data_IF_711583179920
#
_entry.id   IF_711583179920
#
_cell.length_a   1.000
_cell.length_b   1.000
_cell.length_c   1.000
_cell.angle_alpha   90.00
_cell.angle_beta   90.00
_cell.angle_gamma   90.00
#
_symmetry.space_group_name_H-M   'P 1'
#
loop_
_entity.id
_entity.type
_entity.pdbx_description
1 polymer ?
#
# COMPACT_ATOMS: atom_id res chain seq x y z
N UNK A 1 25.10 19.03 14.10
CA UNK A 1 25.44 18.12 13.00
C UNK A 1 24.91 16.70 12.59
N UNK A 2 24.74 15.78 14.07
CA UNK A 2 23.99 15.01 13.28
C UNK A 2 22.61 14.24 13.28
N UNK A 3 21.78 15.54 13.14
CA UNK A 3 20.05 15.02 12.71
C UNK A 3 20.48 15.14 11.36
N UNK A 4 21.28 15.72 10.37
CA UNK A 4 20.77 16.28 8.72
C UNK A 4 21.64 15.11 8.24
N UNK A 5 22.70 14.07 8.80
CA UNK A 5 23.56 12.76 8.22
C UNK A 5 22.72 12.16 8.12
N UNK A 6 21.47 11.60 9.32
CA UNK A 6 20.33 10.69 9.23
C UNK A 6 19.29 10.95 8.79
N UNK A 7 18.60 12.35 8.30
CA UNK A 7 18.09 12.36 7.31
C UNK A 7 18.36 12.34 5.62
N UNK A 8 19.39 12.42 5.58
CA UNK A 8 19.66 12.29 3.90
C UNK A 8 20.00 10.64 3.78
N UNK A 9 20.69 9.82 5.15
CA UNK A 9 20.52 8.64 4.64
C UNK A 9 19.18 8.12 4.63
N UNK A 10 18.36 8.55 5.17
CA UNK A 10 16.95 8.27 5.10
C UNK A 10 16.04 8.31 3.74
N UNK A 11 16.36 9.63 3.14
CA UNK A 11 16.39 9.93 1.98
C UNK A 11 16.60 9.32 1.07
N UNK A 12 18.14 8.87 1.09
CA UNK A 12 18.95 8.20 0.16
C UNK A 12 18.33 6.60 -0.12
N UNK A 13 17.81 6.10 1.11
CA UNK A 13 16.81 4.93 1.79
C UNK A 13 15.57 5.11 1.42
N UNK A 14 15.13 5.73 0.77
CA UNK A 14 14.08 5.96 0.01
C UNK A 14 13.71 5.50 -1.21
N UNK A 15 12.06 5.25 -1.69
CA UNK A 15 12.10 5.04 -2.97
C UNK A 15 12.81 6.37 -3.98
N UNK A 16 12.38 7.37 -3.77
CA UNK A 16 12.57 8.60 -4.31
C UNK A 16 14.63 8.64 -4.08
N UNK A 17 14.74 8.21 -3.20
CA UNK A 17 16.21 8.29 -2.96
C UNK A 17 16.96 7.45 -4.19
N UNK A 18 16.39 6.21 -3.85
CA UNK A 18 17.00 5.15 -5.24
C UNK A 18 16.58 6.19 -6.93
N UNK A 19 15.45 6.67 -6.91
CA UNK A 19 15.00 6.91 -8.46
C UNK A 19 16.35 8.06 -8.75
N UNK A 20 16.47 9.23 -7.77
CA UNK A 20 17.68 10.32 -7.34
C UNK A 20 19.07 9.05 -8.35
N UNK A 21 19.20 7.98 -7.43
CA UNK A 21 20.71 7.72 -7.66
C UNK A 21 20.83 6.70 -8.97
N UNK A 22 19.44 6.35 -9.58
CA UNK A 22 19.62 6.03 -10.99
C UNK A 22 19.75 6.96 -12.17
N UNK A 23 18.98 7.97 -11.75
CA UNK A 23 19.29 9.26 -12.90
C UNK A 23 20.72 9.53 -12.87
N UNK A 24 21.52 9.53 -11.88
CA UNK A 24 23.28 9.31 -11.89
C UNK A 24 23.95 9.02 -13.43
N UNK A 25 24.64 9.85 -14.02
CA UNK A 25 25.37 9.60 -15.59
C UNK A 25 26.30 8.27 -15.29
N UNK A 26 26.88 8.64 -13.72
CA UNK A 26 28.20 7.94 -13.37
C UNK A 26 28.70 6.33 -13.09
N UNK A 27 26.83 5.76 -12.92
CA UNK A 27 26.71 4.65 -12.48
C UNK A 27 26.81 3.44 -13.41
N UNK A 28 27.30 2.22 -12.49
CA UNK A 28 27.70 0.99 -13.57
C UNK A 28 27.06 0.33 -14.01
N UNK A 29 27.01 -0.92 -14.94
CA UNK A 29 25.24 -1.18 -15.47
C UNK A 29 24.79 -2.14 -14.41
N UNK A 30 26.09 -2.96 -13.47
CA UNK A 30 26.02 -3.87 -12.57
C UNK A 30 25.12 -3.28 -11.55
N UNK A 31 25.58 -1.76 -10.77
CA UNK A 31 25.09 -1.08 -9.94
C UNK A 31 23.63 -0.58 -10.44
N UNK A 32 23.44 0.15 -11.46
CA UNK A 32 22.22 0.29 -12.24
C UNK A 32 21.30 -1.04 -12.08
N UNK A 33 21.55 -2.16 -12.45
CA UNK A 33 20.38 -3.31 -12.23
C UNK A 33 20.12 -3.59 -10.78
N UNK A 34 21.21 -3.24 -9.92
CA UNK A 34 20.73 -3.73 -8.34
C UNK A 34 19.95 -2.41 -7.92
N UNK A 35 19.84 -1.17 -8.22
CA UNK A 35 19.27 -0.06 -8.02
C UNK A 35 17.92 -0.04 -8.33
N UNK A 36 17.47 -0.69 -9.86
CA UNK A 36 16.07 -1.05 -10.67
C UNK A 36 15.48 -1.96 -9.31
N UNK A 37 16.10 -3.12 -9.31
CA UNK A 37 15.56 -4.22 -8.77
C UNK A 37 15.16 -4.03 -6.96
N UNK A 38 16.25 -2.53 -6.33
CA UNK A 38 15.56 -2.56 -5.08
C UNK A 38 14.52 -1.61 -5.31
N UNK A 39 14.24 -0.84 -6.20
CA UNK A 39 13.61 0.15 -6.32
C UNK A 39 12.00 -0.81 -6.37
N UNK A 40 12.21 -1.53 -7.14
CA UNK A 40 10.71 -2.67 -7.31
C UNK A 40 10.32 -3.13 -6.07
N UNK A 41 11.65 -3.63 -5.20
CA UNK A 41 11.14 -4.49 -3.92
C UNK A 41 10.66 -3.68 -3.08
N UNK A 42 11.18 -2.56 -3.16
CA UNK A 42 10.88 -1.33 -2.08
C UNK A 42 9.07 -0.87 -2.56
N UNK A 43 8.83 -0.65 -3.90
CA UNK A 43 7.82 -0.24 -4.13
C UNK A 43 6.92 -1.73 -3.82
N UNK A 44 6.92 -2.57 -3.93
CA UNK A 44 6.14 -3.95 -3.99
C UNK A 44 5.94 -3.64 -2.50
N UNK A 45 7.37 -3.55 -1.38
CA UNK A 45 7.01 -3.65 0.08
C UNK A 45 6.05 -2.76 0.83
N UNK A 46 6.15 -1.41 0.24
CA UNK A 46 5.09 -0.18 0.29
C UNK A 46 4.13 -0.83 0.17
N UNK A 47 3.34 -1.13 -1.23
CA UNK A 47 2.15 -1.24 -1.65
C UNK A 47 1.38 -2.57 -1.25
N UNK A 48 2.38 -3.67 -0.35
CA UNK A 48 1.88 -4.88 0.58
C UNK A 48 1.62 -4.27 1.88
N UNK A 49 2.29 -3.34 2.50
CA UNK A 49 2.10 -2.52 4.03
C UNK A 49 0.38 -1.69 3.37
N UNK A 50 0.75 -1.05 2.27
CA UNK A 50 -0.75 -0.19 2.15
C UNK A 50 -1.77 -1.17 2.45
N UNK A 51 -1.80 -1.99 1.43
CA UNK A 51 -2.84 -3.36 1.34
C UNK A 51 -3.24 -4.07 2.68
N UNK A 52 -2.42 -3.76 3.42
CA UNK A 52 -2.15 -4.81 4.71
C UNK A 52 -3.06 -3.60 5.98
N UNK A 53 -2.54 -2.42 5.82
CA UNK A 53 -3.24 -1.57 6.60
C UNK A 53 -4.83 -1.29 6.35
N UNK A 54 -4.98 -1.15 5.38
CA UNK A 54 -6.44 -0.94 4.94
C UNK A 54 -7.46 -2.58 5.52
N UNK A 55 -6.63 -3.83 5.22
CA UNK A 55 -7.57 -4.61 6.20
C UNK A 55 -7.44 -4.68 7.20
N UNK A 56 -6.55 -4.01 8.13
CA UNK A 56 -6.33 -4.10 9.69
C UNK A 56 -7.20 -3.05 9.81
N UNK A 57 -7.16 -2.00 9.30
CA UNK A 57 -8.85 -0.65 9.57
C UNK A 57 -10.18 -1.39 9.34
N UNK A 58 -10.28 -2.10 8.36
CA UNK A 58 -11.26 -2.70 8.04
C UNK A 58 -12.07 -3.56 8.97
N UNK A 59 -10.98 -4.67 9.69
CA UNK A 59 -11.06 -5.22 10.86
C UNK A 59 -11.73 -4.57 11.81
N UNK A 60 -10.72 -3.40 12.27
CA UNK A 60 -11.59 -2.99 13.46
C UNK A 60 -12.88 -2.35 13.58
N UNK A 61 -13.52 -1.73 12.40
CA UNK A 61 -14.51 -1.15 11.73
C UNK A 61 -15.64 -2.31 11.66
N UNK A 62 -15.01 -3.75 11.48
CA UNK A 62 -15.82 -4.91 11.82
C UNK A 62 -16.12 -5.72 12.82
N UNK A 63 -15.18 -5.16 13.55
CA UNK A 63 -15.69 -5.17 15.07
C UNK A 63 -16.58 -4.26 16.01
N UNK A 64 -16.29 -2.89 15.13
CA UNK A 64 -17.42 -1.81 15.92
C UNK A 64 -18.45 -2.15 15.66
N UNK A 65 -18.55 -2.46 14.34
CA UNK A 65 -19.86 -2.74 13.77
C UNK A 65 -20.95 -4.30 14.68
N UNK A 66 -19.79 -5.16 14.55
CA UNK A 66 -20.01 -6.66 15.72
C UNK A 66 -21.00 -5.85 16.95
N UNK A 67 -19.83 -5.14 17.53
CA UNK A 67 -20.61 -4.54 18.70
C UNK A 67 -21.66 -3.78 18.77
N UNK A 68 -22.00 -3.27 18.06
CA UNK A 68 -23.27 -2.34 17.08
C UNK A 68 -24.31 -3.24 17.37
N UNK A 69 -24.25 -4.32 16.45
CA UNK A 69 -25.49 -5.04 16.66
C UNK A 69 -25.70 -5.75 17.49
N UNK A 70 -24.70 -6.23 18.42
CA UNK A 70 -25.17 -7.17 20.02
C UNK A 70 -25.57 -6.15 20.82
N UNK A 71 -25.29 -4.76 20.74
CA UNK A 71 -26.50 -3.61 21.47
C UNK A 71 -27.47 -3.29 20.95
N UNK A 72 -27.77 -3.64 19.93
CA UNK A 72 -29.14 -3.28 19.31
C UNK A 72 -30.21 -4.82 19.80
N UNK A 73 -31.50 -3.44 20.38
CA UNK A 73 -32.14 -4.15 21.21
C UNK A 73 -33.54 -4.59 20.26
N UNK A 74 -33.77 -3.58 19.30
CA UNK A 74 -35.07 -3.54 18.69
C UNK A 74 -34.78 -4.61 17.43
N UNK A 75 -35.04 -5.64 16.98
CA UNK A 75 -35.39 -6.16 15.85
C UNK A 75 -35.38 -5.45 14.21
N UNK A 76 -36.00 -5.00 14.23
CA UNK A 76 -36.30 -3.58 13.24
C UNK A 76 -35.12 -2.71 12.96
N UNK A 77 -34.50 -2.64 13.97
CA UNK A 77 -33.30 -1.12 14.18
C UNK A 77 -32.03 -2.27 14.01
N UNK A 78 -32.18 -3.46 14.27
CA UNK A 78 -30.76 -4.28 13.64
C UNK A 78 -30.57 -4.75 12.53
N UNK A 79 -31.77 -5.20 11.85
CA UNK A 79 -32.28 -5.33 10.27
C UNK A 79 -31.68 -4.10 9.34
N UNK A 80 -32.27 -2.80 9.63
CA UNK A 80 -31.78 -1.47 9.15
C UNK A 80 -30.35 -2.11 9.65
N UNK A 81 -29.22 -1.83 10.36
CA UNK A 81 -28.14 -1.87 10.53
C UNK A 81 -27.40 -3.04 9.90
N UNK A 82 -27.78 -4.04 9.94
CA UNK A 82 -27.31 -5.11 8.86
C UNK A 82 -27.56 -5.20 7.34
N UNK A 83 -28.41 -4.32 7.05
CA UNK A 83 -28.50 -3.69 5.34
C UNK A 83 -26.78 -2.45 5.43
N UNK A 84 -26.61 -1.54 6.35
CA UNK A 84 -26.25 -0.38 6.51
C UNK A 84 -24.84 -1.26 6.37
N UNK A 85 -24.53 -2.20 7.73
CA UNK A 85 -23.38 -2.69 7.72
C UNK A 85 -22.89 -3.84 6.09
N UNK A 86 -23.96 -4.43 5.58
CA UNK A 86 -23.37 -4.48 4.12
C UNK A 86 -23.03 -3.77 2.86
N UNK A 87 -23.49 -2.69 2.66
CA UNK A 87 -23.32 -2.05 1.86
C UNK A 87 -21.69 -0.92 2.23
N UNK A 88 -21.27 -1.23 3.59
CA UNK A 88 -20.20 -0.35 4.11
C UNK A 88 -19.25 -1.46 3.59
N UNK A 89 -19.35 -3.03 3.89
CA UNK A 89 -18.34 -4.23 3.79
C UNK A 89 -18.45 -4.22 2.40
N UNK A 90 -19.56 -3.99 1.47
CA UNK A 90 -19.09 -3.96 0.22
C UNK A 90 -18.57 -3.07 -0.46
N UNK A 91 -18.73 -1.73 0.00
CA UNK A 91 -17.64 -0.34 -0.16
C UNK A 91 -15.79 -0.93 0.25
N UNK A 92 -16.01 -0.62 1.18
CA UNK A 92 -15.13 -1.28 1.55
C UNK A 92 -13.78 -2.42 0.72
N UNK A 93 -14.42 -3.74 0.63
CA UNK A 93 -13.94 -4.40 -0.36
C UNK A 93 -13.79 -3.88 -1.75
N UNK A 94 -14.41 -3.24 -2.21
CA UNK A 94 -14.23 -2.43 -3.62
C UNK A 94 -13.18 -1.89 -3.57
N UNK A 95 -12.65 -0.92 -2.25
CA UNK A 95 -11.56 -0.42 -2.51
C UNK A 95 -10.31 -0.64 -2.33
N UNK A 96 -10.52 -1.43 -1.33
CA UNK A 96 -9.34 -2.40 -1.52
C UNK A 96 -8.90 -3.50 -2.62
N UNK A 97 -10.14 -3.87 -3.50
CA UNK A 97 -9.45 -4.76 -4.73
C UNK A 97 -9.51 -3.44 -5.58
N UNK A 98 -9.89 -1.85 -5.84
CA UNK A 98 -8.99 -1.19 -6.48
C UNK A 98 -7.79 -0.60 -6.20
N UNK A 99 -7.74 -0.83 -4.85
CA UNK A 99 -6.00 -0.08 -4.70
C UNK A 99 -5.07 -1.08 -4.94
N UNK A 100 -5.21 -2.62 -4.17
CA UNK A 100 -4.70 -3.41 -5.31
C UNK A 100 -4.13 -3.72 -6.21
N UNK A 101 -5.40 -3.45 -7.41
CA UNK A 101 -5.34 -3.34 -9.29
C UNK A 101 -4.34 -2.29 -9.01
N UNK A 102 -4.67 -0.94 -8.80
CA UNK A 102 -3.43 0.25 -8.83
C UNK A 102 -1.80 -0.22 -8.34
N UNK A 103 -1.81 -0.87 -7.43
CA UNK A 103 -0.63 -1.11 -7.13
C UNK A 103 0.21 -1.98 -7.96
N UNK A 104 -0.61 -3.00 -8.19
CA UNK A 104 -0.20 -4.02 -9.55
C UNK A 104 -0.09 -3.10 -10.95
N UNK A 105 -1.10 -2.30 -11.00
CA UNK A 105 -0.89 -1.90 -12.59
C UNK A 105 0.54 -0.90 -12.37
N UNK A 106 0.72 -0.14 -10.97
CA UNK A 106 2.50 0.65 -10.69
C UNK A 106 3.40 -0.08 -10.73
N UNK A 107 3.20 -1.52 -9.86
CA UNK A 107 4.31 -2.07 -10.19
C UNK A 107 5.07 -2.86 -11.87
N UNK A 108 3.68 -3.45 -12.51
CA UNK A 108 4.15 -3.76 -13.78
C UNK A 108 4.30 -2.82 -14.80
N UNK A 109 3.98 -1.53 -14.74
CA UNK A 109 4.71 -0.52 -15.51
C UNK A 109 5.81 -0.03 -15.00
N UNK A 110 6.29 -0.04 -13.63
CA UNK A 110 8.06 0.07 -13.12
C UNK A 110 8.74 -1.20 -13.83
N UNK A 111 8.38 -2.63 -13.63
CA UNK A 111 9.63 -3.16 -14.42
C UNK A 111 9.34 -3.32 -16.04
N UNK A 112 8.28 -3.32 -16.47
CA UNK A 112 7.95 -2.23 -17.74
C UNK A 112 8.73 -1.38 -18.09
N UNK A 113 9.54 -0.65 -17.29
CA UNK A 113 10.36 0.53 -17.83
C UNK A 113 11.69 -0.05 -17.53
N UNK A 114 11.63 -0.45 -16.49
CA UNK A 114 13.27 -1.30 -16.13
C UNK A 114 13.36 -2.34 -16.69
N UNK A 115 12.93 -3.04 -18.04
CA UNK A 115 13.32 -4.27 -18.48
C UNK A 115 12.76 -5.83 -17.84
N UNK A 116 11.99 -5.79 -16.82
CA UNK A 116 12.32 -6.94 -16.01
C UNK A 116 10.74 -7.84 -16.52
N UNK A 117 10.46 -7.07 -17.57
CA UNK A 117 9.35 -8.23 -17.77
C UNK A 117 10.01 -8.72 -19.26
N UNK A 118 10.49 -10.10 -19.23
CA UNK A 118 10.71 -10.84 -20.58
C UNK A 118 9.18 -11.39 -20.72
#
# INVERSE_FOLDING_TARGET
MLFMDKAEKRSRNSIDGVRQELRRKDISAIVKRQLEAELLERMRTQYCAQVQRMVVEEMQCELEREVQLRLEVSSVARERLRKRFDGERAFAKQQIERIRAECELSLTAAMAQHSFLR
#
